data_IF_617665614258
#
_entry.id   IF_617665614258
#
_cell.length_a   1.000
_cell.length_b   1.000
_cell.length_c   1.000
_cell.angle_alpha   90.00
_cell.angle_beta   90.00
_cell.angle_gamma   90.00
#
_symmetry.space_group_name_H-M   'P 1'
#
loop_
_entity.id
_entity.type
_entity.pdbx_description
1 polymer ?
#
# COMPACT_ATOMS: atom_id res chain seq x y z
N UNK A 1 -24.47 30.16 -48.72
CA UNK A 1 -22.97 29.61 -47.84
C UNK A 1 -23.12 30.26 -46.47
N UNK A 2 -22.28 30.23 -45.57
CA UNK A 2 -21.78 30.94 -43.52
C UNK A 2 -23.17 30.00 -43.27
N UNK A 3 -22.72 28.67 -42.65
CA UNK A 3 -23.26 28.40 -41.13
C UNK A 3 -22.24 28.96 -40.15
N UNK A 4 -22.72 29.69 -39.13
CA UNK A 4 -21.98 30.13 -37.70
C UNK A 4 -22.98 30.67 -37.23
N UNK A 5 -23.14 29.76 -36.43
CA UNK A 5 -23.22 29.28 -34.84
C UNK A 5 -22.84 28.57 -33.87
N UNK A 6 -21.81 28.67 -33.22
CA UNK A 6 -21.12 28.30 -31.72
C UNK A 6 -21.77 27.00 -31.55
N UNK A 7 -20.15 26.38 -31.06
CA UNK A 7 -19.64 25.40 -30.41
C UNK A 7 -20.40 25.44 -29.15
N UNK A 8 -21.55 23.80 -28.98
CA UNK A 8 -22.00 24.03 -27.26
C UNK A 8 -20.39 23.56 -26.99
N UNK A 9 -20.05 23.92 -25.69
CA UNK A 9 -19.40 23.76 -24.55
C UNK A 9 -19.83 23.50 -23.17
N UNK A 10 -20.62 21.93 -23.20
CA UNK A 10 -21.44 21.57 -21.96
C UNK A 10 -20.78 21.32 -20.94
N UNK A 11 -20.32 22.88 -19.98
CA UNK A 11 -19.83 22.31 -18.86
C UNK A 11 -20.34 23.24 -17.66
N UNK A 12 -21.18 22.79 -17.34
CA UNK A 12 -22.08 22.97 -16.08
C UNK A 12 -21.81 21.71 -15.18
N UNK A 13 -20.50 21.30 -14.72
CA UNK A 13 -20.27 21.26 -13.15
C UNK A 13 -20.68 22.40 -12.29
N UNK A 14 -22.03 22.33 -11.31
CA UNK A 14 -22.36 22.95 -10.73
C UNK A 14 -21.17 22.78 -9.23
N UNK A 15 -20.20 24.00 -9.41
CA UNK A 15 -19.26 24.24 -8.40
C UNK A 15 -20.56 24.94 -7.18
N UNK A 16 -20.32 23.85 -5.97
CA UNK A 16 -21.50 24.76 -4.68
C UNK A 16 -20.34 25.86 -4.32
N UNK A 17 -21.50 27.27 -4.99
CA UNK A 17 -20.90 28.25 -4.33
C UNK A 17 -21.71 29.30 -3.74
N UNK A 18 -21.73 29.74 -2.72
CA UNK A 18 -22.58 30.51 -1.92
C UNK A 18 -23.00 32.17 -2.75
N UNK A 19 -21.73 32.67 -3.32
CA UNK A 19 -22.17 33.94 -4.11
C UNK A 19 -20.79 33.92 -5.23
N UNK A 20 -21.01 34.65 -6.49
CA UNK A 20 -19.85 34.69 -7.37
C UNK A 20 -18.71 34.76 -7.67
N UNK A 21 -18.14 35.85 -6.14
CA UNK A 21 -16.62 35.45 -6.05
C UNK A 21 -15.74 34.48 -5.65
N UNK A 22 -17.29 33.81 -4.57
CA UNK A 22 -16.66 32.22 -4.15
C UNK A 22 -16.47 31.30 -5.94
N UNK A 23 -17.70 31.43 -6.34
CA UNK A 23 -17.43 30.75 -7.55
C UNK A 23 -16.39 30.58 -8.13
N UNK A 24 -15.98 32.02 -8.75
CA UNK A 24 -14.66 32.02 -9.28
C UNK A 24 -13.37 32.16 -8.44
N UNK A 25 -13.00 32.08 -6.82
CA UNK A 25 -12.25 31.27 -6.58
C UNK A 25 -11.99 29.49 -6.49
N UNK A 26 -13.10 29.40 -6.62
CA UNK A 26 -13.35 27.58 -6.68
C UNK A 26 -12.60 27.22 -7.90
N UNK A 27 -13.21 28.22 -9.76
CA UNK A 27 -13.02 27.78 -10.27
C UNK A 27 -11.68 28.10 -10.88
N UNK A 28 -11.09 29.30 -9.91
CA UNK A 28 -9.38 29.48 -10.14
C UNK A 28 -8.73 28.56 -9.68
N UNK A 29 -8.77 27.78 -8.55
CA UNK A 29 -8.35 27.20 -7.90
C UNK A 29 -8.55 25.68 -8.55
N UNK A 30 -9.33 25.01 -9.18
CA UNK A 30 -9.82 23.90 -9.81
C UNK A 30 -9.33 23.69 -11.15
N UNK A 31 -8.96 25.09 -11.67
CA UNK A 31 -8.08 25.09 -12.96
C UNK A 31 -6.73 24.47 -12.43
N UNK A 32 -6.40 26.10 -11.71
CA UNK A 32 -4.91 25.66 -11.51
C UNK A 32 -4.39 24.19 -11.13
N UNK A 33 -5.10 23.31 -10.32
CA UNK A 33 -4.92 22.40 -10.23
C UNK A 33 -5.23 21.13 -11.03
N UNK A 34 -5.94 21.41 -11.93
CA UNK A 34 -5.97 20.53 -13.13
C UNK A 34 -4.74 20.63 -14.11
N UNK A 35 -4.35 22.35 -14.24
CA UNK A 35 -3.13 22.57 -15.29
C UNK A 35 -2.22 21.86 -15.14
N UNK A 36 -1.90 22.02 -13.52
CA UNK A 36 -0.48 21.45 -12.44
C UNK A 36 -0.35 19.70 -12.81
N UNK A 37 -1.64 19.53 -12.35
CA UNK A 37 -1.54 18.00 -12.38
C UNK A 37 -1.59 17.49 -13.92
N UNK A 38 -1.75 17.85 -14.61
CA UNK A 38 -1.80 17.34 -16.06
C UNK A 38 0.08 17.93 -16.69
N UNK A 39 0.97 18.52 -15.97
CA UNK A 39 2.41 18.94 -16.58
C UNK A 39 3.35 18.21 -15.63
N UNK A 40 4.24 17.03 -16.30
CA UNK A 40 5.35 16.75 -15.73
C UNK A 40 6.43 17.25 -14.57
N UNK A 41 5.88 18.28 -14.02
CA UNK A 41 6.48 18.77 -13.06
C UNK A 41 6.60 18.00 -11.89
N UNK A 42 7.80 18.14 -10.98
CA UNK A 42 7.59 17.25 -9.77
C UNK A 42 6.50 18.05 -9.39
N UNK A 43 6.49 17.18 -7.94
CA UNK A 43 5.19 17.83 -6.86
C UNK A 43 5.71 17.04 -5.86
N UNK A 44 5.33 17.17 -4.82
CA UNK A 44 5.30 17.01 -3.07
C UNK A 44 3.85 16.01 -3.45
N UNK A 45 3.82 14.97 -3.04
CA UNK A 45 2.55 14.07 -2.54
C UNK A 45 2.82 14.32 -0.79
N UNK A 46 1.85 15.31 -0.49
CA UNK A 46 1.67 15.06 1.11
C UNK A 46 0.70 14.38 1.28
N UNK A 47 0.76 13.34 2.45
CA UNK A 47 -0.73 12.74 2.21
C UNK A 47 -1.40 13.23 3.86
N UNK A 48 -2.57 13.60 3.91
CA UNK A 48 -3.54 13.74 5.16
C UNK A 48 -3.10 13.14 6.02
N UNK A 49 -2.39 11.77 6.35
CA UNK A 49 -1.65 11.42 7.30
C UNK A 49 -0.75 12.22 7.71
N UNK A 50 0.07 12.94 7.38
CA UNK A 50 1.28 13.98 7.53
C UNK A 50 0.55 14.81 8.64
N UNK A 51 -0.58 15.58 8.39
CA UNK A 51 -1.40 16.34 9.16
C UNK A 51 -1.92 16.01 10.14
N UNK A 52 -2.22 14.26 10.32
CA UNK A 52 -2.59 13.97 11.75
C UNK A 52 -1.67 13.93 12.69
N UNK A 53 -0.49 13.21 12.09
CA UNK A 53 0.75 12.70 12.83
C UNK A 53 1.66 13.80 12.72
N UNK A 54 1.91 14.58 12.08
CA UNK A 54 3.45 15.13 12.40
C UNK A 54 2.97 16.98 12.31
N UNK A 55 2.40 17.20 11.69
CA UNK A 55 1.92 18.73 11.20
C UNK A 55 1.60 19.39 12.62
N UNK A 56 1.17 18.87 13.51
CA UNK A 56 0.52 19.68 15.02
C UNK A 56 1.85 19.83 15.79
N UNK A 57 2.59 18.72 15.68
CA UNK A 57 3.84 18.65 16.88
C UNK A 57 4.99 19.07 16.03
N UNK A 58 5.53 18.94 14.51
CA UNK A 58 6.76 19.39 14.41
C UNK A 58 6.95 21.00 14.40
N UNK A 59 8.01 21.05 15.24
CA UNK A 59 8.52 22.86 15.24
C UNK A 59 8.83 23.67 13.34
N UNK A 60 8.11 24.39 13.36
CA UNK A 60 8.17 25.07 12.04
C UNK A 60 9.43 24.92 11.53
N UNK A 61 10.91 25.14 11.91
CA UNK A 61 12.23 24.42 11.27
C UNK A 61 12.00 23.33 10.57
N UNK A 62 12.60 22.61 11.32
CA UNK A 62 12.05 20.89 10.80
C UNK A 62 11.01 20.81 9.88
N UNK A 63 9.99 21.59 9.96
CA UNK A 63 9.09 21.63 8.94
C UNK A 63 9.52 21.90 7.90
N UNK A 64 10.07 23.01 7.10
CA UNK A 64 10.54 23.75 6.27
C UNK A 64 11.67 22.84 5.58
N UNK A 65 12.38 22.16 6.60
CA UNK A 65 13.74 21.70 5.69
C UNK A 65 12.82 19.95 5.50
N UNK A 66 11.88 19.83 6.10
CA UNK A 66 11.12 18.65 5.47
C UNK A 66 11.10 18.62 4.35
N UNK A 67 9.87 20.09 3.69
CA UNK A 67 9.35 20.13 2.79
C UNK A 67 10.55 20.19 1.56
N UNK A 68 11.79 21.24 2.05
CA UNK A 68 12.81 21.35 1.28
C UNK A 68 13.64 19.91 0.74
N UNK A 69 13.30 18.84 1.73
CA UNK A 69 14.17 17.57 1.57
C UNK A 69 13.18 16.86 -0.07
N UNK A 70 11.62 17.32 0.33
CA UNK A 70 10.70 16.65 -0.43
C UNK A 70 10.66 17.21 -1.65
N UNK A 71 10.89 18.46 -1.76
CA UNK A 71 10.89 19.15 -3.30
C UNK A 71 12.60 18.92 -4.12
N UNK A 72 13.75 18.67 -2.87
CA UNK A 72 14.78 18.56 -3.65
C UNK A 72 15.26 16.86 -3.93
N UNK A 73 14.72 16.08 -3.46
CA UNK A 73 14.21 14.56 -3.71
C UNK A 73 14.10 14.01 -5.11
N UNK A 74 14.81 12.96 -5.65
CA UNK A 74 14.53 12.26 -7.14
C UNK A 74 12.82 11.98 -6.38
N UNK A 75 12.26 11.73 -7.87
CA UNK A 75 10.54 11.29 -7.80
C UNK A 75 11.22 9.86 -7.82
N UNK A 76 11.76 8.91 -8.00
CA UNK A 76 11.30 7.81 -7.98
C UNK A 76 12.24 7.18 -6.71
N UNK A 77 13.24 7.53 -6.50
CA UNK A 77 13.83 6.94 -5.05
C UNK A 77 13.60 7.94 -3.26
N UNK A 78 13.58 9.09 -3.82
CA UNK A 78 13.34 9.47 -2.94
C UNK A 78 14.42 10.42 -2.11
N UNK A 79 15.51 10.18 -2.60
CA UNK A 79 16.97 10.95 -1.99
C UNK A 79 17.49 12.15 -2.88
N UNK A 80 18.15 12.60 -1.78
CA UNK A 80 18.81 13.79 -2.34
C UNK A 80 20.37 14.04 -1.58
N UNK A 81 21.46 14.96 -1.90
CA UNK A 81 22.57 14.91 -1.49
C UNK A 81 22.66 16.24 -0.94
N UNK A 82 22.30 17.06 -0.53
CA UNK A 82 22.57 18.16 -0.24
C UNK A 82 23.31 18.37 1.00
N UNK A 83 24.32 19.02 1.09
CA UNK A 83 24.99 19.09 2.09
C UNK A 83 24.94 20.52 3.14
N UNK A 84 25.10 20.45 4.47
CA UNK A 84 24.20 21.02 5.29
C UNK A 84 24.51 22.55 5.00
N UNK A 85 25.60 22.85 4.48
CA UNK A 85 26.22 23.87 3.96
C UNK A 85 25.47 24.60 3.01
N UNK A 86 24.83 23.89 2.24
CA UNK A 86 23.98 24.50 0.98
C UNK A 86 22.59 24.60 1.31
N UNK A 87 22.37 24.30 2.36
CA UNK A 87 20.78 24.14 3.31
C UNK A 87 20.85 25.41 4.23
N UNK A 88 21.15 25.36 4.76
CA UNK A 88 21.75 26.47 5.56
C UNK A 88 22.21 27.65 5.08
N UNK A 89 22.86 27.78 3.78
CA UNK A 89 22.82 28.78 2.86
C UNK A 89 21.18 29.28 2.29
N UNK A 90 20.69 28.53 2.08
CA UNK A 90 19.27 28.45 1.29
C UNK A 90 18.39 29.02 2.35
N UNK A 91 18.26 28.68 3.30
CA UNK A 91 17.93 29.25 5.02
C UNK A 91 17.98 30.23 5.24
N UNK A 92 18.80 30.90 5.19
CA UNK A 92 20.05 31.87 5.83
C UNK A 92 20.16 31.57 6.79
N UNK A 93 20.49 30.35 7.63
CA UNK A 93 20.50 30.23 9.40
C UNK A 93 21.85 29.51 9.27
N UNK A 94 22.50 29.02 10.59
CA UNK A 94 23.45 28.50 10.63
C UNK A 94 23.36 27.11 10.58
N UNK A 95 24.48 25.86 10.38
CA UNK A 95 25.05 24.62 10.06
C UNK A 95 24.13 24.03 10.85
N UNK A 96 25.07 24.60 12.59
CA UNK A 96 24.39 23.87 13.57
C UNK A 96 22.58 23.94 13.23
N UNK A 97 22.13 25.07 12.99
CA UNK A 97 20.58 25.15 12.83
C UNK A 97 19.77 24.22 12.17
N UNK A 98 20.56 23.73 11.34
CA UNK A 98 19.99 22.64 10.47
C UNK A 98 20.45 21.28 11.02
N UNK A 99 21.47 20.85 11.46
CA UNK A 99 21.77 20.01 12.32
C UNK A 99 20.60 19.58 13.38
N UNK A 100 20.23 20.41 13.89
CA UNK A 100 19.11 20.49 14.98
C UNK A 100 17.72 20.28 14.33
N UNK A 101 17.49 20.56 13.16
CA UNK A 101 16.50 20.27 12.16
C UNK A 101 16.49 19.28 11.78
N UNK A 102 17.86 18.70 11.34
CA UNK A 102 18.10 17.00 10.57
C UNK A 102 17.61 15.96 11.53
N UNK A 103 17.89 16.40 12.98
CA UNK A 103 18.23 15.56 14.12
C UNK A 103 16.54 15.58 14.29
N UNK A 104 15.96 15.89 14.68
CA UNK A 104 14.65 16.08 14.80
C UNK A 104 13.63 15.47 14.04
N UNK A 105 13.78 15.99 12.26
CA UNK A 105 13.09 14.85 11.40
C UNK A 105 13.84 13.09 11.50
N UNK A 106 15.10 12.75 11.79
CA UNK A 106 15.22 11.59 12.28
C UNK A 106 14.64 10.91 13.23
N UNK A 107 14.46 11.42 14.39
CA UNK A 107 14.23 11.00 15.48
C UNK A 107 12.71 11.32 15.28
N UNK A 108 12.58 11.90 14.14
CA UNK A 108 10.62 11.62 14.18
C UNK A 108 10.42 10.36 12.95
N UNK A 109 11.92 9.59 12.59
CA UNK A 109 11.55 8.99 11.62
C UNK A 109 10.86 9.69 9.98
N UNK A 110 11.19 10.86 9.70
CA UNK A 110 10.62 11.00 8.42
C UNK A 110 11.59 11.15 7.38
N UNK A 111 13.00 11.27 7.95
CA UNK A 111 14.13 10.89 6.95
C UNK A 111 15.19 10.12 7.75
N UNK A 112 15.75 9.48 6.55
CA UNK A 112 17.00 9.06 7.20
C UNK A 112 17.88 9.51 6.49
N UNK A 113 19.33 9.36 6.90
CA UNK A 113 20.64 10.32 6.31
C UNK A 113 21.78 9.87 6.09
N UNK A 114 22.53 8.73 5.83
CA UNK A 114 23.73 8.35 5.64
C UNK A 114 25.20 9.60 5.14
N UNK A 115 26.09 8.93 5.22
CA UNK A 115 27.33 9.39 4.68
C UNK A 115 27.98 8.36 4.49
N UNK A 116 28.16 7.86 3.38
CA UNK A 116 28.81 6.62 2.37
C UNK A 116 30.37 6.88 2.14
N UNK A 117 31.22 7.44 2.79
CA UNK A 117 32.28 8.06 2.85
C UNK A 117 32.48 9.43 1.56
N UNK A 118 31.35 9.71 1.23
CA UNK A 118 31.20 10.61 0.11
C UNK A 118 31.65 11.95 1.05
N UNK A 119 31.68 12.84 -0.12
CA UNK A 119 31.21 14.50 0.61
C UNK A 119 30.39 14.92 1.33
N UNK A 120 29.49 14.68 0.51
CA UNK A 120 27.73 15.07 1.22
C UNK A 120 27.34 13.80 1.23
N UNK A 121 26.02 13.92 2.65
CA UNK A 121 25.24 12.84 2.94
C UNK A 121 24.37 12.79 1.98
N UNK A 122 24.45 11.61 1.81
CA UNK A 122 22.79 10.85 1.34
C UNK A 122 21.53 11.27 2.06
N UNK A 123 20.53 11.83 2.16
CA UNK A 123 18.98 12.17 2.52
C UNK A 123 17.91 11.45 2.23
N UNK A 124 17.57 10.14 2.49
CA UNK A 124 16.18 9.37 1.84
C UNK A 124 14.91 9.92 2.83
N UNK A 125 13.83 10.09 1.83
CA UNK A 125 12.64 10.49 3.06
C UNK A 125 12.06 9.14 3.19
N UNK A 126 11.71 9.01 4.46
CA UNK A 126 11.00 7.80 4.61
C UNK A 126 9.59 7.57 4.78
N UNK A 127 8.92 6.24 4.01
CA UNK A 127 7.38 6.58 4.18
C UNK A 127 6.91 7.11 5.91
N UNK A 128 5.63 7.55 6.13
CA UNK A 128 5.42 8.24 7.42
C UNK A 128 3.96 7.74 6.93
N UNK A 129 3.87 6.87 6.46
CA UNK A 129 2.04 6.24 6.34
C UNK A 129 2.46 4.47 5.92
N UNK A 130 1.16 3.56 6.40
CA UNK A 130 0.99 2.31 6.20
C UNK A 130 1.30 2.04 4.18
N UNK A 131 2.10 1.03 3.94
CA UNK A 131 2.56 1.13 2.73
C UNK A 131 2.19 -0.72 2.18
N UNK A 132 2.04 -0.99 0.94
CA UNK A 132 1.72 -1.91 0.69
C UNK A 132 3.13 -2.62 -0.57
N UNK A 133 3.56 -3.39 -0.24
CA UNK A 133 5.19 -3.71 -1.48
C UNK A 133 4.67 -5.11 -2.36
N UNK A 134 4.46 -5.27 -3.39
CA UNK A 134 4.69 -6.68 -4.03
C UNK A 134 6.08 -7.16 -4.03
N UNK A 135 6.09 -8.67 -3.41
CA UNK A 135 7.39 -9.24 -3.64
C UNK A 135 7.50 -9.84 -4.92
N UNK A 136 8.78 -10.09 -4.94
CA UNK A 136 9.01 -10.66 -6.45
C UNK A 136 10.02 -11.84 -5.83
N UNK A 137 10.08 -12.95 -5.86
CA UNK A 137 10.87 -14.46 -6.23
C UNK A 137 12.08 -14.46 -6.71
N UNK A 138 13.15 -14.85 -7.04
CA UNK A 138 14.40 -14.64 -8.22
C UNK A 138 13.28 -15.79 -8.72
N UNK A 139 13.92 -16.31 -10.43
CA UNK A 139 13.46 -17.25 -11.03
C UNK A 139 13.72 -18.87 -10.59
N UNK A 140 14.38 -18.77 -9.55
CA UNK A 140 15.17 -19.93 -9.04
C UNK A 140 14.34 -21.20 -8.72
N UNK A 141 12.99 -20.43 -7.74
CA UNK A 141 12.59 -21.38 -7.47
C UNK A 141 11.76 -22.71 -8.55
N UNK A 142 12.09 -23.74 -8.43
CA UNK A 142 11.58 -24.91 -9.27
C UNK A 142 9.88 -24.96 -8.90
N UNK A 143 9.20 -25.33 -7.95
CA UNK A 143 8.00 -24.59 -7.95
C UNK A 143 7.80 -23.54 -7.04
N UNK A 144 6.64 -22.69 -7.70
CA UNK A 144 6.21 -21.62 -7.04
C UNK A 144 5.10 -21.79 -6.14
N UNK A 145 4.66 -21.04 -5.21
CA UNK A 145 3.52 -21.29 -4.04
C UNK A 145 3.60 -22.55 -3.35
N UNK A 146 4.80 -22.55 -2.77
CA UNK A 146 4.97 -23.75 -1.58
C UNK A 146 5.69 -23.40 -0.18
N UNK A 147 5.81 -23.87 0.38
CA UNK A 147 6.47 -23.54 1.93
C UNK A 147 8.08 -23.27 1.96
N UNK A 148 8.55 -23.46 0.69
CA UNK A 148 10.34 -22.88 0.87
C UNK A 148 10.03 -21.17 -0.02
N UNK A 149 9.05 -21.58 -0.46
CA UNK A 149 8.53 -19.53 -1.41
C UNK A 149 7.93 -19.07 0.22
N UNK A 150 7.29 -19.48 1.17
CA UNK A 150 7.15 -18.45 2.15
C UNK A 150 8.20 -18.05 3.15
N UNK A 151 9.67 -19.04 3.12
CA UNK A 151 10.57 -19.13 4.03
C UNK A 151 11.61 -18.24 3.63
N UNK A 152 11.72 -18.31 2.19
CA UNK A 152 12.26 -17.10 1.47
C UNK A 152 12.14 -15.61 1.49
N UNK A 153 10.79 -15.40 1.54
CA UNK A 153 9.99 -14.74 1.67
C UNK A 153 10.17 -13.59 2.94
N UNK A 154 9.95 -14.56 4.14
CA UNK A 154 10.18 -14.21 5.34
C UNK A 154 11.76 -13.75 6.00
N UNK A 155 12.67 -14.50 5.47
CA UNK A 155 14.37 -14.41 5.74
C UNK A 155 14.46 -13.15 4.67
N UNK A 156 14.22 -12.55 3.67
CA UNK A 156 13.89 -11.56 2.90
C UNK A 156 13.41 -10.56 3.77
N UNK A 157 12.22 -10.60 4.34
CA UNK A 157 11.69 -9.04 4.66
C UNK A 157 12.71 -8.85 6.61
N UNK A 158 12.90 -10.19 7.34
CA UNK A 158 13.51 -10.04 8.55
C UNK A 158 15.05 -9.01 8.13
N UNK A 159 15.80 -9.82 6.94
CA UNK A 159 17.19 -8.96 6.37
C UNK A 159 17.11 -7.49 6.21
N UNK A 160 16.01 -7.19 6.20
CA UNK A 160 15.55 -6.08 6.24
C UNK A 160 14.34 -5.21 7.21
N UNK A 161 15.06 -5.23 8.41
CA UNK A 161 14.16 -5.39 9.58
C UNK A 161 14.38 -4.13 10.35
N UNK A 162 15.52 -3.54 10.08
CA UNK A 162 16.02 -2.24 10.45
C UNK A 162 15.21 -0.95 9.82
N UNK A 163 14.82 -1.18 8.72
CA UNK A 163 13.88 -0.43 7.44
C UNK A 163 12.21 -0.60 7.95
N UNK A 164 11.70 -1.94 8.12
CA UNK A 164 10.26 -2.41 8.02
C UNK A 164 9.84 -2.85 9.35
N UNK A 165 10.55 -2.88 10.35
CA UNK A 165 10.69 -3.24 11.81
C UNK A 165 10.50 -4.78 12.16
N UNK A 166 9.93 -5.53 12.73
CA UNK A 166 9.89 -6.64 12.79
C UNK A 166 8.71 -7.53 12.39
N UNK A 167 8.64 -8.25 11.89
CA UNK A 167 7.67 -8.90 11.30
C UNK A 167 6.48 -8.96 12.43
N UNK A 168 5.11 -8.31 12.42
CA UNK A 168 3.92 -8.51 13.55
C UNK A 168 3.02 -9.80 13.03
N UNK A 169 3.10 -10.22 11.47
CA UNK A 169 2.24 -11.17 11.45
C UNK A 169 2.46 -11.45 9.91
N UNK A 170 2.09 -12.77 10.00
CA UNK A 170 1.68 -13.95 8.54
C UNK A 170 0.61 -14.76 8.25
N UNK A 171 0.10 -13.81 7.13
CA UNK A 171 -1.01 -14.25 6.94
C UNK A 171 -0.76 -15.16 5.24
N UNK A 172 -1.94 -16.09 4.99
CA UNK A 172 -2.54 -16.44 3.73
C UNK A 172 -3.95 -16.03 3.10
N UNK A 173 -3.74 -14.79 2.52
CA UNK A 173 -5.52 -13.95 2.26
C UNK A 173 -6.01 -15.02 1.15
N UNK A 174 -7.03 -14.96 1.05
CA UNK A 174 -7.88 -15.54 -0.04
C UNK A 174 -8.97 -15.39 -0.53
N UNK A 175 -9.28 -14.87 -1.87
CA UNK A 175 -10.19 -14.59 -2.38
C UNK A 175 -11.18 -15.45 -3.35
N UNK A 176 -12.37 -15.89 -3.96
CA UNK A 176 -12.96 -16.06 -5.00
C UNK A 176 -13.00 -15.10 -6.37
N UNK A 177 -12.83 -15.18 -7.15
CA UNK A 177 -13.36 -14.64 -8.00
C UNK A 177 -14.71 -14.53 -8.72
N UNK A 178 -14.60 -13.10 -9.21
CA UNK A 178 -16.45 -13.41 -9.18
C UNK A 178 -16.29 -12.80 -10.64
N UNK A 179 -17.86 -13.91 -11.15
CA UNK A 179 -18.10 -13.25 -12.75
C UNK A 179 -20.00 -13.22 -12.72
N UNK A 180 -20.55 -11.70 -12.88
CA UNK A 180 -21.61 -11.24 -13.13
C UNK A 180 -21.65 -11.22 -11.79
N UNK A 181 -20.59 -10.69 -10.80
CA UNK A 181 -21.19 -10.67 -9.15
C UNK A 181 -21.58 -12.32 -8.48
N UNK A 182 -21.27 -12.90 -9.10
CA UNK A 182 -21.02 -14.21 -8.57
C UNK A 182 -20.16 -15.01 -8.58
N UNK A 183 -19.68 -16.00 -7.46
CA UNK A 183 -18.21 -16.24 -7.21
C UNK A 183 -18.26 -17.57 -7.85
N UNK A 184 -16.62 -17.81 -8.75
CA UNK A 184 -16.12 -18.62 -9.53
C UNK A 184 -15.64 -19.77 -8.69
N UNK A 185 -15.65 -21.11 -8.53
CA UNK A 185 -15.78 -21.94 -7.57
C UNK A 185 -14.05 -22.75 -8.06
N UNK A 186 -13.58 -22.34 -9.47
CA UNK A 186 -12.77 -22.45 -9.96
C UNK A 186 -11.46 -22.06 -10.38
N UNK A 187 -12.26 -20.75 -9.91
CA UNK A 187 -10.53 -18.79 -9.78
C UNK A 187 -10.70 -18.30 -8.76
N UNK A 188 -9.75 -18.42 -8.00
CA UNK A 188 -9.37 -17.96 -6.83
C UNK A 188 -8.41 -16.65 -6.99
N UNK A 189 -7.47 -15.83 -5.87
CA UNK A 189 -6.72 -15.21 -5.55
C UNK A 189 -6.17 -15.67 -4.36
N UNK A 190 -5.00 -15.68 -4.48
CA UNK A 190 -4.28 -16.18 -2.79
C UNK A 190 -3.11 -15.41 -2.87
N UNK A 191 -2.60 -14.51 -1.69
CA UNK A 191 -1.39 -14.05 -1.75
C UNK A 191 -0.79 -14.69 -0.16
N UNK A 192 0.34 -14.82 -0.11
CA UNK A 192 1.25 -14.81 1.25
C UNK A 192 1.09 -13.11 1.14
N UNK A 193 0.83 -12.95 3.33
CA UNK A 193 0.63 -11.09 3.15
C UNK A 193 1.71 -11.07 4.49
N UNK A 194 2.48 -10.42 4.49
CA UNK A 194 3.36 -10.45 6.03
C UNK A 194 2.77 -9.07 6.15
N UNK A 195 3.07 -8.83 7.54
CA UNK A 195 2.90 -7.40 8.12
C UNK A 195 4.20 -7.18 8.96
N UNK A 196 4.65 -6.28 8.73
CA UNK A 196 5.79 -5.64 9.45
C UNK A 196 5.31 -4.53 10.50
N UNK A 197 5.73 -4.17 11.51
CA UNK A 197 5.48 -3.12 12.30
C UNK A 197 6.55 -2.42 13.20
N UNK A 198 6.33 -0.76 12.68
CA UNK A 198 8.24 -0.22 12.79
C UNK A 198 7.65 0.46 14.80
N UNK A 199 8.57 0.58 14.95
CA UNK A 199 8.67 1.44 16.85
C UNK A 199 7.48 2.68 16.47
N UNK A 200 7.42 3.51 15.21
CA UNK A 200 5.88 4.63 14.96
C UNK A 200 4.92 3.54 14.47
N UNK A 201 4.65 2.84 14.98
CA UNK A 201 3.03 2.33 14.49
C UNK A 201 2.71 2.62 12.84
N UNK A 202 3.95 2.71 12.28
CA UNK A 202 3.75 2.94 10.81
C UNK A 202 3.59 0.83 10.17
N UNK A 203 3.04 0.24 9.48
CA UNK A 203 2.85 -0.92 9.06
C UNK A 203 3.57 -1.03 7.44
N UNK A 204 4.63 -1.88 7.46
CA UNK A 204 4.39 -2.12 5.97
C UNK A 204 3.95 -3.57 5.48
N UNK A 205 3.03 -3.47 4.54
CA UNK A 205 2.16 -5.11 3.85
C UNK A 205 3.09 -5.11 3.08
N UNK A 206 3.79 -6.74 3.21
CA UNK A 206 4.59 -7.29 1.79
C UNK A 206 3.81 -8.00 1.37
N UNK A 207 3.13 -8.51 0.00
CA UNK A 207 2.47 -9.68 -0.45
C UNK A 207 3.57 -9.97 -1.63
N UNK A 208 3.02 -11.47 -2.10
CA UNK A 208 3.13 -12.08 -2.91
C UNK A 208 1.89 -12.92 -3.47
N UNK A 209 1.45 -12.58 -4.50
CA UNK A 209 0.33 -13.54 -5.70
C UNK A 209 1.04 -14.94 -5.10
N UNK A 210 -0.18 -16.22 -4.97
CA UNK A 210 0.09 -17.62 -5.36
C UNK A 210 -0.70 -17.91 -6.58
N UNK A 211 0.41 -18.39 -7.72
CA UNK A 211 -0.27 -18.33 -9.04
C UNK A 211 -0.45 -19.38 -9.44
N UNK A 212 -0.05 -20.70 -8.78
CA UNK A 212 -0.39 -22.34 -9.18
C UNK A 212 -1.71 -22.54 -8.15
N UNK A 213 -1.55 -21.87 -7.28
CA UNK A 213 -2.93 -22.37 -5.72
C UNK A 213 -4.32 -22.55 -6.39
N UNK A 214 -4.43 -22.27 -7.64
CA UNK A 214 -6.27 -22.24 -7.61
C UNK A 214 -6.71 -23.61 -7.61
N UNK A 215 -5.96 -24.24 -7.90
CA UNK A 215 -6.45 -26.06 -7.25
C UNK A 215 -7.11 -26.16 -6.04
N UNK A 216 -6.08 -25.29 -5.43
CA UNK A 216 -6.67 -25.67 -3.79
C UNK A 216 -8.15 -24.19 -3.44
N UNK A 217 -8.84 -24.19 -2.66
CA UNK A 217 -10.26 -23.58 -2.37
C UNK A 217 -10.58 -23.81 -0.97
N UNK A 218 -11.74 -22.99 -0.98
CA UNK A 218 -12.63 -23.16 0.37
C UNK A 218 -14.01 -24.14 0.18
N UNK A 219 -14.32 -24.47 1.31
CA UNK A 219 -15.62 -25.49 1.17
C UNK A 219 -16.80 -24.67 1.03
N UNK A 220 -16.51 -23.24 1.18
CA UNK A 220 -17.71 -22.23 1.33
C UNK A 220 -17.38 -21.37 -0.17
N UNK A 221 -18.33 -21.23 -1.17
CA UNK A 221 -18.03 -19.82 -2.29
C UNK A 221 -18.16 -18.64 -1.72
N UNK A 222 -19.37 -18.26 -1.18
CA UNK A 222 -20.14 -17.12 -0.47
C UNK A 222 -19.28 -16.75 0.92
N UNK A 223 -18.55 -15.87 0.90
CA UNK A 223 -18.24 -15.43 2.08
C UNK A 223 -18.80 -13.86 2.12
N UNK A 224 -19.50 -13.41 3.20
CA UNK A 224 -20.19 -12.55 3.71
C UNK A 224 -19.33 -11.43 4.26
N UNK A 225 -18.47 -11.66 4.94
CA UNK A 225 -17.37 -10.71 5.47
C UNK A 225 -15.73 -11.13 5.43
N UNK A 226 -15.83 -11.82 6.42
CA UNK A 226 -14.64 -12.50 6.57
C UNK A 226 -14.77 -13.92 7.36
N UNK A 227 -14.04 -14.85 6.90
CA UNK A 227 -13.72 -16.05 7.41
C UNK A 227 -12.40 -16.58 7.18
N UNK A 228 -12.20 -17.38 8.75
CA UNK A 228 -10.77 -17.84 9.12
C UNK A 228 -10.70 -19.39 8.69
N UNK A 229 -9.61 -20.04 7.73
CA UNK A 229 -9.07 -21.03 7.73
C UNK A 229 -7.48 -21.47 7.79
N UNK A 230 -7.56 -22.75 8.15
CA UNK A 230 -5.71 -23.48 8.67
C UNK A 230 -5.14 -23.88 7.41
N UNK A 231 -3.99 -22.41 7.04
CA UNK A 231 -3.39 -22.43 5.82
C UNK A 231 -2.14 -23.96 6.58
N UNK A 232 -1.97 -24.20 5.16
CA UNK A 232 -1.16 -25.50 5.36
C UNK A 232 0.41 -25.04 5.36
N UNK A 233 0.63 -23.62 5.12
CA UNK A 233 2.21 -23.47 5.33
C UNK A 233 2.00 -23.03 7.30
N UNK A 234 3.73 -23.00 7.03
CA UNK A 234 4.01 -22.68 8.84
C UNK A 234 4.84 -21.64 8.64
N UNK A 235 5.09 -21.07 10.01
CA UNK A 235 5.60 -19.81 10.44
C UNK A 235 5.80 -20.23 11.80
N UNK A 236 7.57 -20.34 12.63
CA UNK A 236 7.85 -20.16 13.85
C UNK A 236 7.21 -21.22 14.90
N UNK A 237 6.80 -23.06 14.15
CA UNK A 237 6.24 -24.11 14.54
C UNK A 237 4.79 -24.09 14.69
N UNK A 238 3.74 -22.82 14.03
CA UNK A 238 2.18 -22.46 13.83
C UNK A 238 2.37 -22.68 12.49
N UNK A 239 1.14 -23.23 11.98
CA UNK A 239 0.58 -23.09 11.03
C UNK A 239 0.10 -21.74 10.58
N UNK A 240 0.08 -21.02 9.59
CA UNK A 240 0.02 -19.72 9.15
C UNK A 240 -1.56 -19.50 9.20
N UNK A 241 -2.07 -18.31 9.43
CA UNK A 241 -3.57 -18.35 9.41
C UNK A 241 -3.80 -17.88 8.04
N UNK A 242 -5.29 -18.57 7.67
CA UNK A 242 -6.03 -18.21 6.68
C UNK A 242 -6.80 -17.14 6.76
N UNK A 243 -7.01 -16.46 6.13
CA UNK A 243 -8.24 -14.92 5.79
C UNK A 243 -9.14 -15.10 4.41
N UNK A 244 -9.77 -15.76 4.39
CA UNK A 244 -10.97 -15.32 3.11
C UNK A 244 -11.36 -13.94 3.33
N UNK A 245 -11.81 -13.47 2.05
CA UNK A 245 -12.19 -11.94 1.98
C UNK A 245 -13.34 -12.04 1.12
N UNK A 246 -15.05 -11.26 1.69
CA UNK A 246 -15.55 -11.23 0.63
C UNK A 246 -15.14 -10.66 -0.74
N UNK A 247 -16.12 -10.82 -1.73
CA UNK A 247 -16.30 -10.23 -2.63
C UNK A 247 -16.27 -8.78 -3.47
N UNK A 248 -17.11 -8.13 -1.94
CA UNK A 248 -16.99 -6.88 -1.94
C UNK A 248 -15.40 -6.19 -1.80
N UNK A 249 -14.49 -6.66 -1.70
CA UNK A 249 -12.75 -6.35 -1.76
C UNK A 249 -12.36 -6.84 -2.55
N UNK A 250 -12.06 -6.68 -3.72
CA UNK A 250 -11.27 -7.14 -4.53
C UNK A 250 -9.94 -7.22 -4.49
N UNK A 251 -9.29 -8.35 -4.34
CA UNK A 251 -7.34 -8.79 -4.26
C UNK A 251 -6.86 -8.16 -4.95
N UNK A 252 -6.42 -6.79 -5.50
CA UNK A 252 -5.92 -6.13 -6.40
C UNK A 252 -4.41 -5.51 -5.45
N UNK A 253 -3.64 -4.73 -6.41
CA UNK A 253 -2.83 -4.17 -5.70
C UNK A 253 -3.09 -2.76 -6.38
N UNK A 254 -4.17 -2.37 -7.55
CA UNK A 254 -4.44 -1.13 -7.17
C UNK A 254 -5.38 -0.46 -6.73
N UNK A 255 -5.58 -0.74 -5.19
CA UNK A 255 -6.47 0.15 -4.35
C UNK A 255 -6.13 -1.14 -2.63
N UNK A 256 -5.09 -0.14 -2.54
CA UNK A 256 -4.32 -1.29 -1.15
C UNK A 256 -4.89 -0.43 -0.10
N UNK A 257 -5.91 0.35 -0.27
CA UNK A 257 -6.57 0.56 1.15
C UNK A 257 -7.20 -0.28 1.76
N UNK A 258 -8.28 -1.26 1.27
CA UNK A 258 -8.84 -2.50 2.60
C UNK A 258 -7.49 -3.38 2.77
N UNK A 259 -6.71 -3.63 2.48
CA UNK A 259 -5.81 -4.89 3.40
C UNK A 259 -4.93 -3.83 3.97
N UNK A 260 -4.37 -2.54 4.17
CA UNK A 260 -4.02 -1.72 4.83
C UNK A 260 -5.17 -1.28 6.12
N UNK A 261 -6.02 -1.25 5.79
CA UNK A 261 -7.02 -1.14 6.69
C UNK A 261 -7.58 -2.37 7.43
N UNK A 262 -7.57 -3.72 6.88
CA UNK A 262 -7.63 -5.17 7.62
C UNK A 262 -6.13 -5.37 8.36
N UNK A 263 -4.74 -5.36 8.15
CA UNK A 263 -3.86 -5.39 8.74
C UNK A 263 -3.84 -3.97 9.78
N UNK A 264 -4.03 -3.08 9.68
CA UNK A 264 -4.00 -2.26 11.26
C UNK A 264 -5.50 -2.85 12.33
N UNK A 265 -6.78 -3.48 11.43
CA UNK A 265 -7.67 -3.87 12.49
C UNK A 265 -7.26 -4.66 13.30
N UNK A 266 -6.10 -6.05 12.76
CA UNK A 266 -5.60 -7.41 12.91
C UNK A 266 -4.49 -6.93 14.13
N UNK A 267 -4.31 -5.71 13.84
CA UNK A 267 -2.93 -5.70 14.46
C UNK A 267 -2.62 -4.75 15.58
N UNK A 268 -3.87 -3.54 15.20
CA UNK A 268 -3.88 -2.14 16.15
C UNK A 268 -5.40 -2.19 16.81
N UNK A 269 -6.26 -3.22 16.61
CA UNK A 269 -7.40 -2.94 17.30
C UNK A 269 -7.15 -4.02 18.51
N UNK A 270 -7.80 -3.03 19.68
CA UNK A 270 -7.62 -4.28 20.98
C UNK A 270 -9.40 -5.13 20.41
N UNK A 271 -10.52 -4.80 19.86
CA UNK A 271 -11.27 -5.39 19.80
C UNK A 271 -11.26 -6.92 18.77
N UNK A 272 -10.40 -6.74 18.46
CA UNK A 272 -10.10 -7.97 16.56
C UNK A 272 -9.93 -9.00 17.75
N UNK A 273 -11.05 -9.67 17.38
CA UNK A 273 -11.06 -11.33 17.96
C UNK A 273 -11.50 -12.57 16.81
N UNK A 274 -10.37 -13.01 16.49
CA UNK A 274 -10.61 -14.29 15.70
C UNK A 274 -11.13 -15.44 15.54
N UNK A 275 -11.94 -15.43 17.48
CA UNK A 275 -13.71 -16.17 17.39
C UNK A 275 -14.65 -15.95 16.78
N UNK A 276 -14.71 -14.39 16.41
CA UNK A 276 -16.11 -13.96 16.14
C UNK A 276 -16.30 -14.19 14.73
N UNK A 277 -15.17 -14.48 14.10
CA UNK A 277 -15.29 -15.07 12.62
C UNK A 277 -15.45 -16.16 12.24
N UNK A 278 -16.40 -16.99 11.40
CA UNK A 278 -17.25 -17.86 10.92
C UNK A 278 -15.22 -18.76 10.30
N UNK A 279 -15.24 -20.01 11.08
CA UNK A 279 -14.26 -20.99 10.23
C UNK A 279 -14.32 -21.99 9.39
N UNK A 280 -13.77 -22.03 7.99
CA UNK A 280 -13.85 -22.51 6.33
C UNK A 280 -12.93 -23.49 6.79
N UNK A 281 -12.98 -24.41 5.71
CA UNK A 281 -12.48 -25.61 5.47
C UNK A 281 -11.12 -25.24 4.32
N UNK A 282 -9.94 -25.59 4.14
CA UNK A 282 -9.16 -25.15 2.99
C UNK A 282 -8.78 -26.30 2.74
N UNK A 283 -8.10 -26.61 1.27
CA UNK A 283 -8.29 -27.93 0.75
C UNK A 283 -8.22 -27.87 -0.82
N UNK A 284 -7.97 -29.10 -1.50
CA UNK A 284 -8.57 -29.30 -3.23
C UNK A 284 -9.56 -29.38 -3.46
N UNK A 285 -9.77 -27.74 -4.05
CA UNK A 285 -11.10 -27.57 -4.76
C UNK A 285 -12.15 -29.00 -5.14
N UNK A 286 -11.62 -30.07 -6.03
CA UNK A 286 -12.29 -30.98 -6.38
C UNK A 286 -12.85 -32.16 -5.10
N UNK A 287 -12.67 -31.61 -3.99
CA UNK A 287 -12.69 -32.29 -2.62
C UNK A 287 -14.02 -31.77 -2.34
N UNK A 288 -14.28 -30.22 -2.65
CA UNK A 288 -15.47 -29.78 -1.81
C UNK A 288 -16.28 -29.51 -3.00
N UNK A 289 -16.42 -29.41 -4.42
CA UNK A 289 -16.99 -28.97 -5.53
C UNK A 289 -17.00 -30.37 -6.39
N UNK A 290 -18.06 -30.78 -7.21
CA UNK A 290 -18.02 -31.98 -7.85
C UNK A 290 -17.83 -30.97 -8.97
N UNK A 291 -17.16 -31.52 -10.17
CA UNK A 291 -16.68 -30.93 -11.40
C UNK A 291 -17.82 -31.28 -12.45
N UNK A 292 -18.82 -30.41 -12.42
CA UNK A 292 -19.85 -30.46 -13.41
C UNK A 292 -19.06 -30.68 -14.59
N UNK A 293 -18.92 -32.33 -15.21
CA UNK A 293 -19.03 -32.88 -16.73
C UNK A 293 -19.70 -32.17 -17.45
N UNK A 294 -18.98 -31.27 -18.14
CA UNK A 294 -19.80 -30.55 -19.49
C UNK A 294 -20.25 -31.76 -20.39
N UNK A 295 -21.45 -31.40 -21.07
CA UNK A 295 -21.67 -32.31 -21.60
C UNK A 295 -21.13 -32.09 -22.75
N UNK A 296 -20.74 -32.24 -23.69
CA UNK A 296 -20.08 -32.97 -24.63
C UNK A 296 -21.19 -32.89 -25.23
N UNK A 297 -21.39 -32.27 -26.05
CA UNK A 297 -22.16 -32.19 -27.10
C UNK A 297 -21.70 -33.11 -28.28
N UNK A 298 -21.58 -34.45 -28.80
CA UNK A 298 -21.47 -35.08 -30.11
C UNK A 298 -22.82 -34.74 -30.89
N UNK A 299 -22.43 -33.48 -31.78
CA UNK A 299 -23.15 -33.89 -33.19
C UNK A 299 -22.66 -35.11 -33.93
N UNK A 300 -23.25 -35.98 -33.69
CA UNK A 300 -23.77 -36.68 -35.04
C UNK A 300 -23.90 -35.74 -36.32
#
# INVERSE_FOLDING_TARGET
MKKDVKKRFGLSSSIPATTEEDRMLKEYHQNWRQTNSSLPAPFLPLFVSFREKHLKTIDGGPLKLYLYFAYAADNSYGHSWHGVEKIADFFGVQTRTVDKWIKVLVDNNLIYREQHGKKSSTTYLIPYSDTLIRQRLQKTAEEPDNQKSLDILIDKIKKSESLYGPIAEVLHLFQWNTQKSEPVVSDNIQWFFIVTRREDDVLTCHYLPLKNANHHGLNEAEIEDVANFISPYHHANYSVRGIALTHSIKLTDSNPGPYLGLARSILLDETWNWADYPSVQYGPVSSFFKEEKKKVDQKE
#
